data_IF_106302449289
#
_entry.id   IF_106302449289
#
_cell.length_a   1.000
_cell.length_b   1.000
_cell.length_c   1.000
_cell.angle_alpha   90.00
_cell.angle_beta   90.00
_cell.angle_gamma   90.00
#
_symmetry.space_group_name_H-M   'P 1'
#
loop_
_entity.id
_entity.type
_entity.pdbx_description
1 polymer ?
#
# COMPACT_ATOMS: atom_id res chain seq x y z
N UNK A 1 -3.24 7.13 -0.12
CA UNK A 1 -2.69 6.06 -0.59
C UNK A 1 -3.64 5.04 0.52
N UNK A 2 -4.42 3.40 -0.39
CA UNK A 2 -5.09 3.15 1.03
C UNK A 2 -4.48 0.90 0.39
N UNK A 3 -4.97 0.69 1.89
CA UNK A 3 -3.94 -0.54 1.56
C UNK A 3 -5.63 -1.44 2.98
N UNK A 4 -5.83 -2.48 2.11
CA UNK A 4 -6.49 -3.25 2.48
C UNK A 4 -5.88 -4.45 3.42
N UNK A 5 -6.38 -4.59 4.71
CA UNK A 5 -5.97 -5.51 5.33
C UNK A 5 -7.07 -7.25 5.19
N UNK A 6 -6.89 -7.44 4.40
CA UNK A 6 -7.69 -9.23 4.79
C UNK A 6 -6.63 -9.98 4.57
N UNK A 7 -7.34 -11.02 4.75
CA UNK A 7 -6.89 -12.62 5.62
C UNK A 7 -7.72 -13.44 5.85
N UNK A 8 -7.54 -14.77 6.75
CA UNK A 8 -8.33 -15.79 7.25
C UNK A 8 -9.39 -15.04 8.55
N UNK A 9 -10.36 -15.50 8.65
CA UNK A 9 -10.87 -15.18 9.61
C UNK A 9 -9.71 -15.52 10.52
N UNK A 10 -10.02 -14.81 12.21
CA UNK A 10 -9.46 -14.82 13.14
C UNK A 10 -8.02 -15.16 13.08
N UNK A 11 -7.35 -14.41 11.82
CA UNK A 11 -6.27 -14.50 11.45
C UNK A 11 -5.37 -13.12 12.44
N UNK A 12 -5.90 -12.41 13.32
CA UNK A 12 -5.40 -11.29 13.59
C UNK A 12 -5.42 -10.06 12.77
N UNK A 13 -6.19 -9.96 12.05
CA UNK A 13 -6.78 -8.50 11.27
C UNK A 13 -6.31 -7.56 11.87
N UNK A 14 -7.72 -7.83 12.58
CA UNK A 14 -8.04 -6.37 13.62
C UNK A 14 -7.49 -5.79 14.61
N UNK A 15 -6.16 -7.21 14.98
CA UNK A 15 -4.84 -7.35 16.36
C UNK A 15 -3.86 -5.99 15.67
N UNK A 16 -3.38 -6.17 14.32
CA UNK A 16 -2.70 -5.50 13.48
C UNK A 16 -3.17 -4.18 13.22
N UNK A 17 -4.53 -3.92 12.45
CA UNK A 17 -5.24 -2.82 12.43
C UNK A 17 -4.96 -1.76 13.78
N UNK A 18 -5.18 -2.62 15.26
CA UNK A 18 -5.23 -1.91 16.53
C UNK A 18 -3.75 -1.50 16.79
N UNK A 19 -2.87 -2.44 16.33
CA UNK A 19 -1.42 -1.84 16.73
C UNK A 19 -1.42 -0.52 15.58
N UNK A 20 -1.63 -0.82 14.30
CA UNK A 20 -0.96 0.02 13.50
C UNK A 20 -1.48 1.65 13.64
N UNK A 21 -2.98 1.53 14.14
CA UNK A 21 -3.54 2.66 14.28
C UNK A 21 -3.52 3.32 15.95
N UNK A 22 -2.74 2.76 16.79
CA UNK A 22 -3.23 2.89 18.26
C UNK A 22 -4.59 2.68 18.89
N UNK A 23 -5.37 1.99 17.98
CA UNK A 23 -7.08 2.29 17.85
C UNK A 23 -7.66 0.96 19.32
N UNK A 24 -8.84 1.00 19.27
CA UNK A 24 -9.18 0.02 20.40
C UNK A 24 -10.45 -1.07 19.48
N UNK A 25 -10.62 -1.03 18.10
CA UNK A 25 -11.67 -1.56 17.52
C UNK A 25 -11.77 -3.31 17.97
N UNK A 26 -13.03 -3.42 18.64
CA UNK A 26 -13.19 -4.78 18.98
C UNK A 26 -12.34 -5.97 18.31
N UNK A 27 -11.81 -6.74 18.92
CA UNK A 27 -11.01 -7.77 18.27
C UNK A 27 -11.76 -9.48 18.19
N UNK A 28 -13.22 -8.82 18.72
CA UNK A 28 -13.89 -10.09 19.25
C UNK A 28 -15.14 -10.25 17.41
N UNK A 29 -14.99 -11.20 17.08
CA UNK A 29 -15.94 -11.75 15.93
C UNK A 29 -17.10 -10.88 15.97
N UNK A 30 -17.39 -9.95 15.11
CA UNK A 30 -18.78 -9.38 15.05
C UNK A 30 -19.26 -10.02 14.13
N UNK A 31 -20.43 -10.99 14.42
CA UNK A 31 -21.27 -11.42 13.11
C UNK A 31 -21.92 -10.83 12.93
N UNK A 32 -21.60 -10.92 11.27
CA UNK A 32 -22.94 -10.28 10.37
C UNK A 32 -22.94 -8.84 10.00
N UNK A 33 -22.13 -7.79 10.54
CA UNK A 33 -21.76 -6.33 9.45
C UNK A 33 -20.34 -6.37 8.82
N UNK A 34 -20.51 -6.03 7.85
CA UNK A 34 -19.51 -5.36 6.59
C UNK A 34 -18.88 -4.01 7.05
N UNK A 35 -18.28 -4.16 8.63
CA UNK A 35 -17.78 -2.42 8.89
C UNK A 35 -16.50 -2.45 7.87
N UNK A 36 -16.24 -1.65 7.30
CA UNK A 36 -14.79 -1.09 7.31
C UNK A 36 -14.43 -0.05 8.01
N UNK A 37 -13.61 -0.40 9.08
CA UNK A 37 -12.80 0.55 9.73
C UNK A 37 -11.37 0.87 8.84
N UNK A 38 -11.38 2.25 8.62
CA UNK A 38 -10.12 3.09 7.79
C UNK A 38 -9.75 4.11 9.17
N UNK A 39 -8.44 4.10 8.89
CA UNK A 39 -7.60 4.98 9.88
C UNK A 39 -6.36 5.47 8.77
N UNK A 40 -5.41 6.23 9.35
CA UNK A 40 -4.53 6.93 8.59
C UNK A 40 -3.38 6.70 9.50
N UNK A 41 -1.95 6.84 8.68
CA UNK A 41 -1.20 6.29 9.59
C UNK A 41 -0.09 7.65 9.18
N UNK A 42 0.94 7.75 9.91
CA UNK A 42 2.30 8.19 9.30
C UNK A 42 3.11 7.64 9.26
N UNK A 43 3.79 7.62 8.19
CA UNK A 43 4.68 7.09 7.28
C UNK A 43 6.24 7.79 8.60
N UNK A 44 7.12 6.34 8.88
CA UNK A 44 8.17 6.83 9.80
C UNK A 44 8.97 6.88 8.94
N UNK A 45 9.72 8.46 9.13
CA UNK A 45 11.05 8.73 8.47
C UNK A 45 12.19 9.57 8.81
N UNK A 46 12.87 8.99 9.43
CA UNK A 46 14.15 9.71 9.81
C UNK A 46 14.48 11.07 9.00
N UNK A 47 14.24 11.32 7.70
CA UNK A 47 14.71 12.54 7.16
C UNK A 47 13.81 13.82 7.33
N UNK A 48 12.43 13.40 7.40
CA UNK A 48 11.50 14.31 8.11
C UNK A 48 11.98 15.22 9.36
N UNK A 49 12.08 13.86 10.25
CA UNK A 49 12.81 14.58 11.50
C UNK A 49 13.84 15.77 11.54
N UNK A 50 14.90 15.13 11.10
CA UNK A 50 16.43 15.65 10.62
C UNK A 50 15.84 17.11 10.22
N UNK A 51 15.05 16.85 9.02
CA UNK A 51 14.64 18.45 8.59
C UNK A 51 14.07 19.46 9.35
N UNK A 52 12.95 18.75 10.14
CA UNK A 52 12.53 19.37 11.18
C UNK A 52 13.44 20.14 12.28
N UNK A 53 14.45 19.33 12.62
CA UNK A 53 15.36 20.00 13.69
C UNK A 53 15.95 20.96 13.42
N UNK A 54 16.37 20.89 11.72
CA UNK A 54 16.86 21.80 10.75
C UNK A 54 16.21 23.30 10.82
N UNK A 55 15.59 23.31 10.25
CA UNK A 55 14.51 24.42 9.89
C UNK A 55 13.06 24.72 10.85
N UNK A 56 13.23 23.91 12.15
CA UNK A 56 12.25 24.54 12.99
C UNK A 56 11.30 25.27 12.76
N UNK A 57 10.19 24.15 12.05
CA UNK A 57 8.72 24.50 11.56
C UNK A 57 7.88 25.28 12.35
N UNK A 58 7.08 25.34 12.42
CA UNK A 58 5.64 24.95 13.35
C UNK A 58 5.24 23.88 13.32
N UNK A 59 5.28 23.26 12.62
CA UNK A 59 4.37 21.98 11.90
C UNK A 59 5.25 21.19 11.23
N UNK A 60 4.90 19.93 11.47
CA UNK A 60 5.89 19.04 11.03
C UNK A 60 4.65 17.67 10.38
N UNK A 61 5.08 17.63 9.22
CA UNK A 61 3.48 16.30 8.20
C UNK A 61 4.43 15.26 7.71
N UNK A 62 4.47 14.18 8.28
CA UNK A 62 4.65 12.50 7.77
C UNK A 62 4.08 12.52 6.62
N UNK A 63 4.50 11.79 5.37
CA UNK A 63 3.55 10.89 4.32
C UNK A 63 2.71 9.98 5.26
N UNK A 64 1.36 9.59 4.23
CA UNK A 64 0.32 9.44 5.28
C UNK A 64 -0.11 8.09 4.39
N UNK A 65 -0.16 6.25 4.92
CA UNK A 65 -0.67 5.37 4.38
C UNK A 65 -2.32 5.57 5.72
N UNK A 66 -3.40 5.11 4.32
CA UNK A 66 -4.59 4.55 4.75
C UNK A 66 -4.24 3.55 5.40
N UNK A 67 -4.87 2.26 5.80
CA UNK A 67 -5.35 1.22 6.36
C UNK A 67 -6.98 0.76 6.76
N UNK A 68 -6.83 0.27 5.52
CA UNK A 68 -8.32 -0.63 5.85
C UNK A 68 -8.71 -2.03 6.50
N UNK A 69 -9.80 -1.80 7.56
CA UNK A 69 -9.68 -3.57 8.06
C UNK A 69 -10.93 -4.19 7.33
N UNK A 70 -10.92 -4.90 6.55
CA UNK A 70 -11.46 -5.40 5.79
C UNK A 70 -12.29 -6.79 6.26
N UNK A 71 -13.30 -7.31 7.24
CA UNK A 71 -13.42 -8.74 7.36
C UNK A 71 -14.33 -9.36 6.23
N UNK A 72 -14.36 -10.37 6.31
CA UNK A 72 -14.37 -11.56 6.08
C UNK A 72 -14.42 -12.35 4.30
N UNK A 73 -12.98 -12.31 4.70
CA UNK A 73 -12.49 -13.35 3.52
C UNK A 73 -12.45 -14.63 3.98
N UNK A 74 -13.61 -15.36 3.39
CA UNK A 74 -13.89 -16.62 3.68
C UNK A 74 -13.13 -18.16 2.65
N UNK A 75 -12.95 -18.98 3.13
CA UNK A 75 -12.15 -19.95 2.12
C UNK A 75 -13.59 -20.03 1.33
N UNK A 76 -13.19 -20.39 0.04
CA UNK A 76 -14.63 -20.62 -0.99
C UNK A 76 -15.74 -19.82 -1.11
N UNK A 77 -15.28 -18.57 -0.69
CA UNK A 77 -16.26 -17.15 -1.54
C UNK A 77 -15.90 -16.97 -2.68
N UNK A 78 -15.18 -17.21 -3.68
CA UNK A 78 -15.03 -17.29 -4.99
C UNK A 78 -15.77 -18.08 -5.61
N UNK A 79 -16.28 -19.50 -5.39
CA UNK A 79 -17.35 -20.44 -5.75
C UNK A 79 -18.51 -19.88 -5.52
N UNK A 80 -19.01 -18.76 -4.42
CA UNK A 80 -20.57 -18.56 -4.77
C UNK A 80 -20.26 -16.89 -5.13
N UNK A 81 -18.54 -16.18 -5.37
CA UNK A 81 -18.62 -15.42 -5.63
C UNK A 81 -18.50 -14.76 -4.43
N UNK A 82 -17.32 -13.39 -4.55
CA UNK A 82 -17.12 -12.57 -3.37
C UNK A 82 -18.16 -11.51 -3.11
N UNK A 83 -19.08 -11.13 -2.07
CA UNK A 83 -20.37 -10.46 -2.61
C UNK A 83 -19.89 -9.03 -3.11
N UNK A 84 -20.72 -8.88 -4.03
CA UNK A 84 -20.79 -7.25 -4.52
C UNK A 84 -20.19 -6.37 -3.36
N UNK A 85 -20.67 -6.05 -2.32
CA UNK A 85 -20.24 -5.21 -1.76
C UNK A 85 -18.76 -5.38 -0.94
N UNK A 86 -18.24 -6.49 -0.85
CA UNK A 86 -17.04 -6.75 -0.57
C UNK A 86 -16.14 -6.31 -1.58
N UNK A 87 -16.87 -6.90 -3.06
CA UNK A 87 -15.52 -6.73 -4.13
C UNK A 87 -15.49 -5.38 -4.38
N UNK A 88 -16.42 -4.34 -3.94
CA UNK A 88 -16.27 -2.56 -3.97
C UNK A 88 -15.31 -2.23 -3.11
N UNK A 89 -15.15 -3.08 -1.77
CA UNK A 89 -14.27 -2.47 -0.98
C UNK A 89 -13.10 -2.77 -1.48
N UNK A 90 -12.50 -4.23 -1.90
CA UNK A 90 -11.66 -4.65 -2.44
C UNK A 90 -10.88 -3.95 -3.99
N UNK A 91 -11.27 -3.89 -4.39
CA UNK A 91 -11.76 -2.65 -5.72
C UNK A 91 -10.99 -1.44 -5.80
N UNK A 92 -11.23 -0.76 -4.91
CA UNK A 92 -10.91 0.30 -4.09
C UNK A 92 -9.67 0.79 -3.19
N UNK A 93 -9.32 -0.56 -2.77
CA UNK A 93 -7.74 -0.36 -2.59
C UNK A 93 -6.44 -0.50 -3.87
N UNK A 94 -5.63 0.30 -3.10
CA UNK A 94 -4.34 0.04 -4.28
C UNK A 94 -3.32 -1.12 -3.68
N UNK A 95 -3.28 -1.87 -2.88
CA UNK A 95 -3.04 -2.91 -2.88
C UNK A 95 -3.46 -3.92 -1.27
N UNK A 96 -2.85 -5.14 -0.69
CA UNK A 96 -3.37 -5.78 0.04
C UNK A 96 -2.13 -6.02 1.60
N UNK A 97 -2.49 -5.91 2.27
CA UNK A 97 -1.87 -6.70 3.14
C UNK A 97 -2.70 -7.94 3.41
N UNK A 98 -1.75 -8.99 3.59
CA UNK A 98 -2.42 -10.16 3.80
C UNK A 98 -1.81 -11.07 5.02
N UNK A 99 -2.63 -10.59 5.93
CA UNK A 99 -2.51 -11.48 7.32
C UNK A 99 -2.60 -12.69 7.63
N UNK A 100 -2.02 -13.55 7.75
CA UNK A 100 -1.60 -14.79 7.74
C UNK A 100 -1.37 -15.49 9.62
N UNK A 101 -2.70 -16.61 10.07
CA UNK A 101 -1.79 -16.78 11.24
C UNK A 101 -0.72 -17.43 11.41
N UNK A 102 0.06 -17.49 12.27
CA UNK A 102 1.48 -18.27 12.77
C UNK A 102 1.25 -18.64 13.92
N UNK A 103 0.30 -18.60 14.88
CA UNK A 103 0.55 -18.88 16.57
C UNK A 103 -1.11 -19.81 16.35
N UNK A 104 -0.82 -20.68 17.66
CA UNK A 104 -1.60 -21.23 18.33
C UNK A 104 -2.25 -20.71 19.12
N UNK A 105 -3.69 -21.20 19.62
CA UNK A 105 -4.60 -20.72 20.53
C UNK A 105 -5.69 -21.62 20.72
N UNK A 106 -5.50 -22.03 21.92
CA UNK A 106 -6.59 -22.73 22.66
C UNK A 106 -8.14 -22.22 22.54
N UNK A 107 -8.43 -20.97 22.70
CA UNK A 107 -9.25 -19.99 22.92
C UNK A 107 -10.02 -19.42 21.36
N UNK A 108 -9.43 -19.78 20.36
CA UNK A 108 -9.78 -19.34 18.95
C UNK A 108 -9.65 -20.82 18.06
N UNK A 109 -10.10 -21.52 17.80
CA UNK A 109 -10.08 -22.30 16.54
C UNK A 109 -9.70 -21.52 15.29
N UNK A 110 -8.42 -22.12 14.63
CA UNK A 110 -8.28 -22.38 13.22
C UNK A 110 -8.86 -22.68 12.32
N UNK A 111 -9.30 -21.74 11.61
CA UNK A 111 -10.67 -21.96 10.33
C UNK A 111 -10.79 -23.59 9.25
N UNK A 112 -9.14 -23.57 9.45
CA UNK A 112 -9.26 -24.61 8.44
C UNK A 112 -8.35 -25.94 9.50
N UNK A 113 -8.63 -25.92 11.00
CA UNK A 113 -8.29 -27.35 11.76
C UNK A 113 -7.11 -26.79 12.37
N UNK A 114 -6.18 -26.27 11.67
CA UNK A 114 -4.28 -26.17 11.81
C UNK A 114 -3.97 -24.95 11.49
N UNK A 115 -3.26 -24.44 12.06
CA UNK A 115 -1.94 -23.47 11.47
C UNK A 115 -1.12 -23.78 10.55
N UNK A 116 -0.95 -23.43 9.17
CA UNK A 116 -0.40 -23.68 8.23
C UNK A 116 -0.64 -22.37 7.14
N UNK A 117 0.69 -22.21 7.48
CA UNK A 117 0.89 -20.29 6.80
C UNK A 117 1.49 -20.33 5.07
N UNK A 118 1.85 -21.51 4.85
CA UNK A 118 2.06 -21.51 3.21
C UNK A 118 0.99 -22.25 2.44
N UNK A 119 -0.32 -23.13 3.10
CA UNK A 119 -1.38 -23.09 2.57
C UNK A 119 -2.87 -22.03 2.88
N UNK A 120 -1.93 -21.67 4.17
CA UNK A 120 -3.22 -20.45 4.26
C UNK A 120 -3.09 -18.78 3.41
N UNK A 121 -1.22 -18.78 2.74
CA UNK A 121 -1.22 -17.69 1.53
C UNK A 121 -1.98 -18.16 0.64
N UNK A 122 -1.42 -19.67 0.28
CA UNK A 122 -1.78 -19.76 -1.16
C UNK A 122 -3.36 -19.93 -1.52
N UNK A 123 -4.20 -20.40 -0.28
CA UNK A 123 -5.69 -20.09 -0.29
C UNK A 123 -5.80 -18.81 -0.89
N UNK A 124 -5.87 -17.61 0.33
CA UNK A 124 -6.12 -16.75 -0.12
C UNK A 124 -5.76 -15.78 -1.60
N UNK A 125 -5.06 -16.18 -2.24
CA UNK A 125 -4.27 -15.55 -3.24
C UNK A 125 -4.89 -16.38 -4.78
N UNK A 126 -5.18 -17.88 -4.66
CA UNK A 126 -6.18 -18.32 -5.03
C UNK A 126 -7.12 -17.89 -5.21
N UNK A 127 -8.08 -17.77 -3.89
CA UNK A 127 -9.60 -17.11 -3.92
C UNK A 127 -9.18 -15.50 -4.85
N UNK A 128 -8.78 -14.67 -4.93
CA UNK A 128 -8.43 -13.39 -5.86
C UNK A 128 -8.17 -13.71 -7.25
N UNK A 129 -7.22 -14.50 -7.37
CA UNK A 129 -7.32 -15.12 -8.67
C UNK A 129 -8.62 -15.66 -9.00
N UNK A 130 -9.23 -16.68 -8.95
CA UNK A 130 -10.11 -16.95 -9.45
C UNK A 130 -11.68 -15.90 -9.69
N UNK A 131 -11.41 -14.80 -8.59
CA UNK A 131 -12.72 -14.16 -8.38
C UNK A 131 -12.00 -13.06 -9.70
N UNK A 132 -10.73 -12.85 -10.34
CA UNK A 132 -10.45 -12.05 -11.39
C UNK A 132 -10.38 -13.22 -12.52
N UNK A 133 -10.68 -14.22 -12.85
CA UNK A 133 -10.95 -15.42 -13.37
C UNK A 133 -12.17 -15.32 -13.84
N UNK A 134 -12.91 -15.21 -12.94
CA UNK A 134 -14.62 -15.07 -13.54
C UNK A 134 -14.86 -13.72 -14.36
N UNK A 135 -14.23 -12.94 -13.43
CA UNK A 135 -14.35 -11.20 -13.96
C UNK A 135 -14.36 -11.40 -15.19
N UNK A 136 -12.88 -11.90 -15.72
CA UNK A 136 -12.53 -12.10 -17.31
C UNK A 136 -13.41 -12.51 -18.40
N UNK A 137 -13.65 -13.69 -17.64
CA UNK A 137 -14.59 -14.87 -18.37
C UNK A 137 -16.01 -13.89 -18.93
N UNK A 138 -16.30 -13.34 -17.74
CA UNK A 138 -17.59 -13.04 -17.94
C UNK A 138 -17.73 -11.52 -19.03
N UNK A 139 -16.20 -10.68 -19.18
CA UNK A 139 -16.25 -10.16 -20.15
C UNK A 139 -15.61 -10.91 -21.41
N UNK A 140 -14.90 -11.33 -21.21
CA UNK A 140 -14.73 -11.89 -22.81
C UNK A 140 -15.93 -12.91 -23.64
N UNK A 141 -16.90 -13.29 -22.78
CA UNK A 141 -18.60 -13.86 -23.13
C UNK A 141 -19.45 -12.88 -23.74
N UNK A 142 -19.09 -11.33 -23.04
CA UNK A 142 -19.08 -10.46 -23.74
C UNK A 142 -19.46 -9.60 -24.56
N UNK A 143 -17.81 -9.71 -25.07
CA UNK A 143 -17.23 -9.24 -26.25
C UNK A 143 -17.35 -10.11 -27.42
N UNK A 144 -17.80 -11.19 -26.95
CA UNK A 144 -17.86 -12.33 -28.11
C UNK A 144 -19.66 -12.10 -28.27
N UNK A 145 -20.54 -11.70 -27.47
CA UNK A 145 -21.81 -11.20 -28.26
C UNK A 145 -22.02 -10.18 -28.74
N UNK A 146 -20.90 -9.34 -27.90
CA UNK A 146 -21.33 -7.59 -28.68
C UNK A 146 -20.85 -7.68 -30.49
N UNK A 147 -19.91 -8.73 -30.36
CA UNK A 147 -19.35 -8.69 -31.75
C UNK A 147 -20.44 -9.72 -32.77
N UNK A 148 -21.14 -10.59 -32.29
CA UNK A 148 -22.49 -11.68 -33.00
C UNK A 148 -23.17 -10.25 -33.29
N UNK A 149 -23.72 -8.95 -32.01
CA UNK A 149 -24.82 -8.52 -32.71
C UNK A 149 -24.55 -7.40 -33.47
N UNK A 150 -23.56 -6.95 -33.51
CA UNK A 150 -22.86 -6.22 -34.49
C UNK A 150 -23.30 -4.43 -34.69
N UNK A 151 -22.69 -3.64 -33.76
CA UNK A 151 -23.28 -2.59 -33.02
C UNK A 151 -22.07 -1.85 -32.93
N UNK A 152 -21.02 -2.21 -32.21
CA UNK A 152 -20.17 -1.97 -31.73
C UNK A 152 -18.69 -2.11 -32.45
N UNK A 153 -17.89 -0.60 -32.49
CA UNK A 153 -16.57 -0.83 -33.21
C UNK A 153 -15.64 -1.73 -33.29
N UNK A 154 -15.83 -2.87 -34.32
CA UNK A 154 -14.68 -3.78 -34.50
C UNK A 154 -13.40 -3.57 -34.26
N UNK A 155 -12.59 -2.81 -34.60
CA UNK A 155 -11.33 -2.32 -34.19
C UNK A 155 -10.89 -2.42 -32.46
N UNK A 156 -11.92 -2.17 -31.49
CA UNK A 156 -12.27 -1.89 -30.33
C UNK A 156 -12.02 -2.99 -29.41
N UNK A 157 -13.44 -3.76 -30.52
CA UNK A 157 -13.36 -5.23 -29.83
C UNK A 157 -12.92 -5.78 -30.08
N UNK A 158 -11.56 -5.78 -31.49
CA UNK A 158 -10.80 -6.76 -31.09
C UNK A 158 -9.72 -6.82 -30.29
N UNK A 159 -9.13 -5.41 -29.91
CA UNK A 159 -8.32 -4.93 -29.17
C UNK A 159 -8.66 -5.15 -27.76
N UNK A 160 -9.96 -5.01 -27.93
CA UNK A 160 -10.35 -5.26 -26.26
C UNK A 160 -10.21 -7.35 -25.84
N UNK A 161 -10.67 -7.81 -26.88
CA UNK A 161 -10.61 -9.17 -27.16
C UNK A 161 -9.10 -10.09 -26.86
N UNK A 162 -8.30 -9.51 -27.18
CA UNK A 162 -6.74 -9.78 -27.30
C UNK A 162 -6.31 -9.63 -25.62
N UNK A 163 -6.17 -8.92 -25.80
CA UNK A 163 -6.12 -7.54 -24.40
C UNK A 163 -6.53 -8.68 -23.27
N UNK A 164 -8.07 -9.05 -23.16
CA UNK A 164 -8.83 -10.44 -22.16
C UNK A 164 -8.82 -11.60 -21.75
N UNK A 165 -7.81 -11.65 -23.57
CA UNK A 165 -7.39 -13.60 -23.35
C UNK A 165 -6.01 -13.47 -22.97
N UNK A 166 -5.43 -12.58 -23.16
CA UNK A 166 -3.89 -12.24 -22.47
C UNK A 166 -3.94 -12.65 -20.71
N UNK A 167 -5.09 -12.07 -20.14
CA UNK A 167 -5.55 -11.96 -19.17
C UNK A 167 -6.03 -13.11 -18.70
N UNK A 168 -6.71 -13.97 -19.33
CA UNK A 168 -7.57 -15.31 -19.34
C UNK A 168 -6.45 -16.16 -19.18
N UNK A 169 -5.64 -16.52 -20.06
CA UNK A 169 -4.16 -17.45 -20.28
C UNK A 169 -3.30 -17.11 -18.87
N UNK A 170 -3.30 -15.90 -18.33
CA UNK A 170 -1.99 -15.75 -16.98
C UNK A 170 -2.66 -16.33 -15.95
N UNK A 171 -3.92 -15.78 -15.80
CA UNK A 171 -5.46 -16.19 -14.86
C UNK A 171 -5.16 -18.07 -14.71
N UNK A 172 -5.41 -18.72 -15.64
CA UNK A 172 -5.80 -20.10 -16.24
C UNK A 172 -4.11 -20.96 -15.92
N UNK A 173 -2.87 -20.09 -15.70
CA UNK A 173 -1.20 -20.66 -15.42
C UNK A 173 -1.35 -20.46 -14.06
N UNK A 174 -1.96 -19.62 -13.45
CA UNK A 174 -2.09 -19.42 -11.97
C UNK A 174 -0.77 -17.79 -11.82
N UNK A 175 -1.08 -17.51 -12.57
CA UNK A 175 -0.01 -16.26 -12.47
C UNK A 175 -0.84 -15.20 -12.63
N UNK A 176 -0.93 -14.02 -11.24
CA UNK A 176 -1.45 -12.88 -10.87
C UNK A 176 -1.12 -11.98 -11.97
N UNK A 177 -2.49 -11.50 -12.15
CA UNK A 177 -2.07 -10.21 -13.54
C UNK A 177 -1.10 -8.94 -13.46
N UNK A 178 -0.57 -8.83 -11.79
CA UNK A 178 0.68 -7.96 -11.23
C UNK A 178 2.07 -8.40 -12.07
N UNK A 179 1.86 -9.52 -12.44
CA UNK A 179 3.64 -9.75 -13.57
C UNK A 179 3.47 -9.60 -14.72
N UNK A 180 2.38 -8.93 -15.44
CA UNK A 180 2.35 -8.50 -16.75
C UNK A 180 2.30 -7.37 -16.73
N UNK A 181 2.91 -7.18 -17.91
CA UNK A 181 3.48 -5.46 -18.68
C UNK A 181 2.36 -5.10 -19.50
N UNK A 182 1.95 -3.84 -19.30
CA UNK A 182 0.75 -3.48 -19.67
C UNK A 182 1.18 -1.49 -20.43
N UNK A 183 0.29 -1.75 -21.68
CA UNK A 183 1.09 0.31 -22.24
C UNK A 183 -0.28 1.05 -21.29
N UNK A 184 0.36 1.91 -21.12
CA UNK A 184 -0.42 2.75 -20.71
C UNK A 184 -2.27 3.21 -20.61
N UNK A 185 -2.47 2.62 -22.26
CA UNK A 185 -3.54 2.47 -23.05
C UNK A 185 -4.38 1.61 -21.99
N UNK A 186 -3.61 0.33 -21.93
CA UNK A 186 -4.34 -1.00 -21.68
C UNK A 186 -4.57 -0.51 -19.85
N UNK A 187 -3.47 0.35 -19.48
CA UNK A 187 -3.79 0.64 -17.74
C UNK A 187 -4.98 1.03 -17.56
N UNK A 188 -5.39 2.01 -18.34
CA UNK A 188 -6.35 3.01 -18.35
C UNK A 188 -7.50 2.14 -18.31
N UNK A 189 -7.53 1.27 -19.56
CA UNK A 189 -8.88 0.31 -19.86
C UNK A 189 -8.67 -0.26 -18.77
N UNK A 190 -8.08 -0.92 -17.89
CA UNK A 190 -8.29 -2.01 -16.67
C UNK A 190 -8.63 -0.97 -15.51
N UNK A 191 -8.43 0.13 -15.51
CA UNK A 191 -9.10 1.22 -14.02
C UNK A 191 -10.57 0.54 -13.67
N UNK A 192 -10.92 0.27 -14.27
CA UNK A 192 -12.61 0.29 -14.36
C UNK A 192 -13.09 -1.23 -13.74
N UNK A 193 -12.22 -1.79 -14.08
CA UNK A 193 -12.60 -3.43 -13.50
C UNK A 193 -12.44 -4.30 -12.48
N UNK A 194 -11.68 -3.58 -11.63
CA UNK A 194 -11.33 -3.51 -10.12
C UNK A 194 -10.55 -4.99 -9.87
N UNK A 195 -9.94 -5.80 -11.24
CA UNK A 195 -8.99 -6.21 -10.73
C UNK A 195 -7.87 -6.83 -9.71
N UNK A 196 -8.46 -7.82 -8.46
CA UNK A 196 -7.47 -7.08 -7.46
C UNK A 196 -6.22 -8.73 -7.54
N UNK A 197 -5.82 -9.36 -8.22
CA UNK A 197 -4.46 -10.00 -8.57
C UNK A 197 -3.75 -8.38 -9.44
N UNK A 198 -4.05 -7.65 -9.84
CA UNK A 198 -3.03 -6.51 -10.31
C UNK A 198 -2.08 -5.59 -9.15
N UNK A 199 -3.05 -6.29 -8.61
CA UNK A 199 -2.60 -5.31 -6.96
C UNK A 199 -1.81 -5.84 -6.05
N UNK A 200 -0.80 -4.78 -5.90
CA UNK A 200 0.90 -5.81 -4.65
C UNK A 200 0.12 -6.28 -3.63
N UNK A 201 0.82 -6.90 -2.96
CA UNK A 201 0.47 -7.79 -1.46
C UNK A 201 1.38 -7.99 -0.98
N UNK A 202 1.68 -7.55 0.30
CA UNK A 202 2.54 -8.09 1.37
C UNK A 202 1.86 -8.91 2.46
N UNK A 203 2.74 -10.01 2.59
CA UNK A 203 1.99 -11.32 3.29
C UNK A 203 2.78 -10.36 4.79
N UNK A 204 1.73 -10.90 5.66
CA UNK A 204 2.33 -10.62 7.19
C UNK A 204 2.02 -11.38 8.01
N UNK A 205 2.78 -12.20 8.13
CA UNK A 205 2.49 -14.08 9.38
C UNK A 205 2.91 -12.71 10.42
N UNK A 206 1.63 -13.55 11.27
CA UNK A 206 0.97 -12.69 12.20
C UNK A 206 1.56 -14.04 13.83
N UNK A 207 2.52 -13.98 14.37
CA UNK A 207 2.89 -14.76 15.50
C UNK A 207 2.90 -14.73 17.23
N UNK A 208 3.05 -15.38 17.80
CA UNK A 208 3.33 -15.73 18.97
C UNK A 208 4.60 -14.83 19.45
N UNK A 209 4.51 -14.52 20.44
CA UNK A 209 5.99 -14.39 21.25
C UNK A 209 6.70 -15.20 21.29
N UNK A 210 8.56 -15.40 21.23
CA UNK A 210 9.40 -16.46 20.82
C UNK A 210 9.22 -17.31 19.51
N UNK A 211 8.38 -17.44 19.06
CA UNK A 211 7.92 -17.99 17.79
C UNK A 211 9.41 -17.51 16.59
N UNK A 212 9.87 -18.33 16.00
CA UNK A 212 10.82 -17.81 14.80
C UNK A 212 9.64 -17.76 13.33
N UNK A 213 10.50 -16.53 12.50
CA UNK A 213 9.44 -16.50 11.17
C UNK A 213 9.45 -18.13 10.61
N UNK A 214 8.28 -18.07 10.12
CA UNK A 214 7.71 -19.05 8.76
C UNK A 214 9.02 -19.40 7.63
N UNK A 215 9.68 -20.44 7.59
CA UNK A 215 10.22 -20.38 6.58
C UNK A 215 9.34 -20.87 5.08
N UNK A 216 8.82 -19.99 4.50
CA UNK A 216 7.87 -19.92 3.36
C UNK A 216 8.52 -19.30 2.23
N UNK A 217 8.87 -20.09 1.19
CA UNK A 217 9.40 -19.37 -0.19
C UNK A 217 7.73 -18.71 -0.53
N UNK A 218 8.00 -17.40 -0.95
CA UNK A 218 6.95 -16.67 -1.45
C UNK A 218 7.28 -15.74 -3.03
N UNK A 219 6.25 -15.61 -3.91
CA UNK A 219 6.35 -14.88 -4.74
C UNK A 219 6.76 -13.19 -4.81
N UNK A 220 5.78 -12.98 -3.54
CA UNK A 220 5.86 -11.67 -2.92
C UNK A 220 6.46 -11.05 -1.30
N UNK A 221 6.89 -9.91 -1.40
CA UNK A 221 7.00 -9.57 -0.11
C UNK A 221 6.53 -10.08 1.07
N UNK A 222 7.18 -10.16 2.00
CA UNK A 222 6.80 -10.52 3.31
C UNK A 222 7.08 -9.81 4.76
N UNK A 223 6.63 -9.83 5.53
CA UNK A 223 7.31 -9.60 7.05
C UNK A 223 6.94 -10.62 8.01
N UNK A 224 7.24 -11.02 9.10
CA UNK A 224 6.57 -11.35 10.65
C UNK A 224 6.79 -10.15 11.32
N UNK A 225 5.55 -10.91 12.12
CA UNK A 225 5.50 -9.54 13.47
C UNK A 225 4.73 -10.37 14.09
N UNK A 226 4.76 -9.80 15.85
CA UNK A 226 3.81 -10.43 17.13
C UNK A 226 2.92 -9.15 17.28
N UNK A 227 1.54 -9.52 16.24
CA UNK A 227 0.85 -8.84 16.09
C UNK A 227 -0.15 -7.69 17.45
N UNK A 228 0.14 -9.19 18.52
CA UNK A 228 -0.51 -9.08 20.05
C UNK A 228 0.97 -8.09 20.77
N UNK A 229 1.61 -7.89 20.67
CA UNK A 229 2.72 -7.99 21.45
C UNK A 229 3.16 -6.05 21.14
N UNK A 230 3.24 -5.91 19.13
CA UNK A 230 3.02 -4.72 18.81
C UNK A 230 1.51 -3.82 19.51
N UNK A 231 0.76 -4.47 19.15
CA UNK A 231 -0.62 -3.87 19.41
C UNK A 231 -0.35 -3.34 21.33
N UNK A 232 0.11 -4.52 22.34
CA UNK A 232 0.17 -4.07 23.61
C UNK A 232 1.04 -2.87 23.51
N UNK A 233 2.23 -2.65 23.14
CA UNK A 233 3.04 -1.07 23.06
C UNK A 233 2.85 -0.37 22.41
N UNK A 234 2.12 -0.47 21.77
CA UNK A 234 1.66 1.00 20.87
C UNK A 234 0.11 1.19 21.78
N UNK A 235 -0.15 0.55 22.39
CA UNK A 235 -1.27 1.70 23.70
C UNK A 235 -0.14 1.76 25.00
N UNK A 236 0.85 1.57 25.60
CA UNK A 236 1.42 2.02 26.44
C UNK A 236 1.92 3.84 26.19
N UNK A 237 2.38 4.55 27.11
CA UNK A 237 2.53 5.78 27.37
C UNK A 237 4.32 5.84 26.25
N UNK A 238 4.64 7.09 25.82
CA UNK A 238 5.74 6.74 24.86
C UNK A 238 6.34 6.41 26.27
N UNK A 239 7.12 7.05 27.45
CA UNK A 239 8.12 6.45 28.43
C UNK A 239 8.25 4.91 28.73
N UNK A 240 6.43 4.72 28.39
CA UNK A 240 6.52 2.87 29.06
C UNK A 240 7.16 2.29 27.72
N UNK A 241 6.86 2.94 26.61
CA UNK A 241 6.89 2.32 25.40
C UNK A 241 8.48 2.17 25.26
N UNK A 242 9.07 2.77 25.68
CA UNK A 242 10.36 3.72 25.35
C UNK A 242 11.35 2.56 26.31
N UNK A 243 10.87 2.52 27.74
CA UNK A 243 11.38 1.34 28.77
C UNK A 243 11.39 0.07 28.30
N UNK A 244 10.19 -0.06 27.75
CA UNK A 244 10.06 -1.61 27.47
C UNK A 244 10.68 -2.23 26.22
N UNK A 245 10.74 -1.22 25.28
CA UNK A 245 11.81 -1.52 24.16
C UNK A 245 13.13 -2.04 24.16
N UNK A 246 13.40 -1.08 25.94
CA UNK A 246 15.30 -1.20 26.07
C UNK A 246 15.49 -2.51 26.65
N UNK A 247 14.04 -2.68 27.92
CA UNK A 247 14.23 -3.79 28.64
C UNK A 247 14.35 -5.22 27.28
N UNK A 248 13.40 -5.27 26.69
CA UNK A 248 13.94 -6.61 25.55
C UNK A 248 14.38 -6.63 24.39
N UNK A 249 15.23 -5.59 24.28
CA UNK A 249 16.42 -5.25 23.44
C UNK A 249 15.88 -4.50 21.74
N UNK A 250 14.26 -4.59 22.20
CA UNK A 250 14.11 -4.14 20.64
C UNK A 250 14.27 -2.80 19.87
N UNK A 251 14.95 -2.76 19.17
CA UNK A 251 15.72 -2.09 18.52
C UNK A 251 14.87 -0.56 17.86
N UNK A 252 13.50 -1.82 16.93
CA UNK A 252 12.43 -0.79 16.51
C UNK A 252 11.47 -2.43 16.35
N UNK A 253 10.38 -1.41 16.20
CA UNK A 253 9.16 -2.59 16.16
C UNK A 253 8.52 -2.56 14.73
N UNK A 254 8.67 -4.21 14.64
CA UNK A 254 8.21 -4.62 13.33
C UNK A 254 7.15 -3.90 12.75
N UNK A 255 5.85 -3.51 13.45
CA UNK A 255 5.05 -2.45 12.64
C UNK A 255 5.87 -1.53 11.71
N UNK A 256 6.59 -0.45 12.21
CA UNK A 256 7.23 0.42 11.66
C UNK A 256 8.06 -0.58 10.21
N UNK A 257 8.34 -1.10 10.00
CA UNK A 257 9.15 -1.95 9.49
C UNK A 257 8.30 -2.38 8.32
N UNK A 258 7.11 -2.73 8.99
CA UNK A 258 5.74 -3.27 8.04
C UNK A 258 5.22 -2.25 7.09
N UNK A 259 4.71 -0.97 8.14
CA UNK A 259 4.87 0.04 7.26
C UNK A 259 5.42 1.04 6.42
N UNK A 260 6.73 0.95 6.05
CA UNK A 260 7.64 1.43 5.09
C UNK A 260 7.42 0.55 3.85
N UNK A 261 7.30 -1.39 4.21
CA UNK A 261 7.40 -2.03 3.26
C UNK A 261 5.80 -2.02 2.69
N UNK A 262 5.00 -1.42 3.26
CA UNK A 262 3.69 -1.33 2.51
C UNK A 262 3.41 0.08 1.39
N UNK A 263 5.00 1.34 2.18
CA UNK A 263 5.15 1.99 1.21
C UNK A 263 5.86 1.72 -0.02
N UNK A 264 6.60 1.10 0.56
CA UNK A 264 7.45 0.58 -1.02
C UNK A 264 6.52 -0.61 -2.13
N UNK A 265 5.36 -1.20 -1.36
CA UNK A 265 4.95 -2.22 -2.05
C UNK A 265 4.02 -1.00 -3.05
N UNK A 266 3.55 -0.36 -2.88
CA UNK A 266 3.03 0.59 -3.33
C UNK A 266 3.52 1.41 -4.51
N UNK A 267 4.72 1.11 -4.89
CA UNK A 267 6.10 1.87 -5.69
C UNK A 267 5.95 3.25 -6.13
N UNK A 268 5.74 3.98 -4.82
CA UNK A 268 5.73 5.67 -4.48
C UNK A 268 6.50 5.92 -3.55
N UNK A 269 7.04 6.54 -3.49
CA UNK A 269 8.50 8.15 -2.61
C UNK A 269 7.85 8.77 -1.90
N UNK A 270 8.90 9.57 -1.21
CA UNK A 270 8.61 11.18 -0.78
C UNK A 270 9.54 11.69 -1.49
N UNK A 271 9.02 13.16 -1.44
CA UNK A 271 9.41 14.29 -1.72
C UNK A 271 9.22 15.76 -0.73
N UNK A 272 10.27 16.45 -0.47
CA UNK A 272 10.14 17.16 0.89
C UNK A 272 9.47 18.40 0.23
N UNK A 273 8.87 19.61 1.37
CA UNK A 273 9.16 20.61 1.05
C UNK A 273 9.42 21.02 2.83
N UNK A 274 10.03 22.47 2.72
CA UNK A 274 10.63 23.32 3.96
C UNK A 274 10.34 24.28 4.20
N UNK A 275 10.38 24.67 5.06
CA UNK A 275 10.08 26.69 5.38
C UNK A 275 9.77 26.40 6.82
N UNK A 276 9.07 27.40 7.21
CA UNK A 276 9.27 28.02 8.69
C UNK A 276 8.44 27.98 9.06
N UNK A 277 6.97 27.57 8.33
CA UNK A 277 5.46 27.35 8.56
C UNK A 277 5.81 25.59 8.71
N UNK A 278 5.74 24.86 7.86
CA UNK A 278 5.59 23.74 7.84
C UNK A 278 7.33 22.77 7.03
N UNK A 279 7.68 21.73 7.54
CA UNK A 279 8.40 20.77 7.05
C UNK A 279 7.57 19.82 6.48
N UNK A 280 7.11 19.07 5.81
CA UNK A 280 6.37 18.22 5.14
C UNK A 280 6.60 16.74 3.73
N UNK A 281 6.50 15.93 4.09
CA UNK A 281 6.51 14.56 3.08
C UNK A 281 5.26 15.17 2.74
N UNK A 282 5.97 14.10 1.31
CA UNK A 282 4.63 14.41 0.04
C UNK A 282 4.90 13.35 -0.54
N UNK A 283 4.01 12.46 -0.96
CA UNK A 283 4.02 10.59 -1.40
C UNK A 283 3.76 11.46 -2.92
N UNK A 284 4.86 10.60 -3.58
CA UNK A 284 4.19 10.63 -5.10
C UNK A 284 4.96 9.61 -5.88
N UNK A 285 4.84 9.14 -7.14
CA UNK A 285 4.98 7.88 -8.01
C UNK A 285 6.65 7.91 -7.96
N UNK A 286 6.98 6.77 -8.17
CA UNK A 286 8.45 7.02 -8.05
C UNK A 286 8.63 7.28 -9.50
N UNK A 287 7.99 7.37 -10.58
CA UNK A 287 8.17 8.20 -12.14
C UNK A 287 7.57 9.69 -11.79
N UNK A 288 6.92 10.04 -11.23
CA UNK A 288 6.65 10.95 -11.22
C UNK A 288 7.11 12.32 -11.25
N UNK A 289 6.76 13.46 -12.39
CA UNK A 289 7.62 14.55 -12.95
C UNK A 289 7.47 15.50 -11.63
N UNK A 290 8.12 16.52 -11.55
CA UNK A 290 8.55 17.91 -10.96
C UNK A 290 6.66 18.11 -11.26
N UNK A 291 6.22 18.50 -12.20
CA UNK A 291 4.69 18.90 -12.57
C UNK A 291 3.38 18.61 -12.19
N UNK A 292 3.66 16.76 -12.11
CA UNK A 292 2.68 15.82 -11.39
C UNK A 292 3.04 16.34 -10.06
N UNK A 293 4.39 15.59 -9.14
CA UNK A 293 4.68 16.17 -7.89
C UNK A 293 3.90 17.32 -7.40
N UNK A 294 4.40 18.71 -8.15
CA UNK A 294 3.23 19.98 -8.18
C UNK A 294 1.78 20.00 -7.45
N UNK A 295 1.03 18.96 -8.47
CA UNK A 295 -0.04 18.27 -7.80
C UNK A 295 -0.13 17.91 -6.66
N UNK A 296 0.57 17.15 -6.26
CA UNK A 296 0.04 16.27 -5.00
C UNK A 296 0.36 17.49 -3.72
N UNK A 297 0.98 18.83 -4.33
CA UNK A 297 0.91 19.77 -3.47
C UNK A 297 -0.55 20.53 -3.36
N UNK A 298 -1.10 20.60 -4.47
CA UNK A 298 -2.02 21.72 -5.12
C UNK A 298 -1.97 21.67 -6.22
N UNK A 299 -3.56 22.04 -6.99
CA UNK A 299 -3.66 21.60 -7.95
C UNK A 299 -3.35 22.77 -8.45
N UNK A 300 -3.36 24.10 -8.63
CA UNK A 300 -3.20 25.18 -8.82
C UNK A 300 -1.50 25.59 -9.62
N UNK A 301 -0.60 24.46 -8.61
CA UNK A 301 0.87 24.26 -8.60
C UNK A 301 0.71 24.16 -9.84
N UNK A 302 0.41 22.70 -9.92
CA UNK A 302 0.19 21.95 -11.15
C UNK A 302 0.19 22.48 -12.58
N UNK A 303 -1.18 23.53 -12.46
CA UNK A 303 -1.64 24.15 -13.86
C UNK A 303 -0.41 25.33 -13.99
N UNK A 304 0.18 25.97 -12.74
CA UNK A 304 0.81 27.43 -12.73
C UNK A 304 2.21 26.91 -12.94
N UNK A 305 2.73 25.57 -13.08
CA UNK A 305 4.10 25.31 -13.18
C UNK A 305 4.81 26.25 -13.67
N UNK A 306 6.04 26.60 -13.24
CA UNK A 306 7.26 27.09 -14.52
C UNK A 306 8.31 26.47 -14.15
N UNK A 307 8.85 26.51 -12.67
CA UNK A 307 10.03 25.33 -12.79
C UNK A 307 9.89 24.75 -11.27
N UNK A 308 10.76 23.74 -11.09
CA UNK A 308 11.15 23.80 -9.18
C UNK A 308 12.67 24.09 -8.64
N UNK A 309 12.78 24.79 -7.67
CA UNK A 309 14.20 24.22 -7.42
C UNK A 309 14.10 22.76 -6.80
N UNK A 310 15.34 22.56 -6.77
CA UNK A 310 15.51 20.82 -5.99
C UNK A 310 16.98 20.87 -5.28
N UNK A 311 16.57 20.27 -4.48
CA UNK A 311 18.00 20.41 -3.43
C UNK A 311 18.02 18.15 -3.12
N UNK A 312 19.02 17.96 -3.26
CA UNK A 312 19.35 16.15 -2.82
C UNK A 312 19.12 16.31 -1.43
N UNK A 313 18.35 15.77 -0.36
CA UNK A 313 18.45 16.10 0.78
C UNK A 313 19.56 15.45 1.54
N UNK A 314 20.57 14.65 1.02
CA UNK A 314 22.33 14.13 1.76
C UNK A 314 22.78 15.21 1.10
N UNK A 315 22.57 15.95 -0.08
CA UNK A 315 23.43 17.46 -0.04
C UNK A 315 22.97 18.57 1.04
N UNK A 316 21.84 18.64 0.98
CA UNK A 316 21.37 20.22 1.93
C UNK A 316 21.72 19.31 3.35
N UNK A 317 21.55 18.22 4.02
CA UNK A 317 22.06 17.82 5.08
C UNK A 317 23.46 18.20 5.48
N UNK A 318 24.42 17.62 4.46
CA UNK A 318 25.93 17.92 4.82
C UNK A 318 26.13 19.55 4.08
N UNK A 319 25.62 20.03 3.79
CA UNK A 319 26.01 21.61 3.69
C UNK A 319 25.05 22.20 4.78
N UNK A 320 24.40 21.77 5.82
CA UNK A 320 23.64 22.59 6.72
C UNK A 320 22.94 23.80 6.57
N UNK A 321 22.90 24.22 5.10
CA UNK A 321 21.62 25.31 4.80
C UNK A 321 21.40 25.45 2.87
N UNK A 322 19.91 25.86 2.99
CA UNK A 322 19.74 26.07 1.79
C UNK A 322 20.52 27.16 1.41
N UNK A 323 21.31 28.21 1.07
CA UNK A 323 22.23 29.10 1.11
C UNK A 323 23.27 28.38 0.96
N UNK A 324 23.81 27.35 1.69
CA UNK A 324 24.69 27.20 1.37
C UNK A 324 24.94 25.73 -0.47
N UNK A 325 23.88 25.47 0.05
CA UNK A 325 23.45 24.74 -1.36
C UNK A 325 23.33 25.25 -2.46
N UNK A 326 23.02 26.32 -2.31
CA UNK A 326 22.56 27.51 -3.44
C UNK A 326 24.02 27.78 -3.89
N UNK A 327 25.04 28.37 -2.85
CA UNK A 327 26.32 28.72 -2.90
C UNK A 327 27.09 28.01 -3.76
N UNK A 328 26.95 26.38 -3.44
CA UNK A 328 27.54 25.41 -3.58
C UNK A 328 26.91 24.76 -5.10
N UNK A 329 26.47 25.32 -5.70
CA UNK A 329 25.83 24.62 -7.10
C UNK A 329 25.22 23.61 -7.07
N UNK A 330 24.57 23.69 -5.83
CA UNK A 330 23.18 21.88 -5.47
C UNK A 330 21.74 21.86 -5.35
N UNK A 331 21.83 23.51 -5.41
CA UNK A 331 19.94 23.95 -5.66
C UNK A 331 20.05 23.99 -7.15
N UNK A 332 19.46 23.19 -7.70
CA UNK A 332 19.20 23.18 -9.74
C UNK A 332 17.81 23.64 -9.97
N UNK A 333 17.67 24.22 -10.66
CA UNK A 333 16.45 24.57 -11.27
C UNK A 333 15.95 23.97 -12.31
N UNK A 334 15.19 22.71 -12.30
CA UNK A 334 13.90 21.86 -13.36
C UNK A 334 13.29 22.56 -13.44
N UNK A 335 13.23 21.67 -14.96
CA UNK A 335 11.93 22.00 -15.80
C UNK A 335 10.79 20.90 -15.71
N UNK A 336 9.63 21.12 -15.93
CA UNK A 336 8.42 20.15 -15.48
C UNK A 336 8.05 18.70 -15.96
N UNK A 337 9.15 18.34 -16.77
CA UNK A 337 9.20 16.84 -17.04
C UNK A 337 10.57 16.38 -15.96
N UNK A 338 10.81 16.91 -14.88
CA UNK A 338 11.92 16.38 -13.98
C UNK A 338 11.76 15.03 -13.41
N UNK A 339 12.39 13.85 -13.66
CA UNK A 339 11.69 13.12 -12.55
C UNK A 339 11.92 13.39 -11.41
N UNK A 340 11.05 13.31 -10.29
CA UNK A 340 11.04 13.60 -8.74
C UNK A 340 12.17 12.35 -8.33
N UNK A 341 13.11 12.62 -7.34
CA UNK A 341 13.44 11.60 -6.85
C UNK A 341 13.10 11.23 -5.63
N UNK A 342 13.33 10.33 -4.71
CA UNK A 342 13.11 10.25 -3.33
C UNK A 342 14.20 10.61 -2.43
N UNK A 343 13.79 11.78 -1.28
CA UNK A 343 13.96 12.65 -0.87
C UNK A 343 14.54 13.89 -1.68
N UNK A 344 14.09 14.32 -2.42
CA UNK A 344 14.08 15.39 -2.98
C UNK A 344 13.43 16.29 -1.80
N UNK A 345 14.29 17.56 -1.97
CA UNK A 345 13.61 18.96 -1.58
C UNK A 345 13.23 19.56 -2.33
N UNK A 346 11.82 19.99 -2.49
CA UNK A 346 11.29 20.65 -3.88
C UNK A 346 10.29 21.92 -3.41
N UNK A 347 10.77 23.24 -4.40
CA UNK A 347 10.24 24.30 -4.10
C UNK A 347 9.89 24.69 -5.59
N UNK A 348 8.40 24.89 -5.93
CA UNK A 348 7.51 25.09 -6.85
C UNK A 348 7.49 26.27 -7.05
N UNK A 349 7.91 27.15 -8.26
CA UNK A 349 7.84 28.15 -9.09
C UNK A 349 6.52 28.24 -9.34
N UNK A 350 5.52 28.70 -9.16
CA UNK A 350 4.37 28.99 -9.84
C UNK A 350 3.85 30.28 -10.54
N UNK A 351 3.37 30.52 -11.46
CA UNK A 351 2.65 31.51 -12.19
C UNK A 351 1.47 31.91 -11.53
N UNK A 352 0.63 31.65 -10.80
CA UNK A 352 -0.40 31.53 -10.38
C UNK A 352 -0.19 31.81 -8.40
#
# INVERSE_FOLDING_TARGET
MKLGIIGLPQSGKTTIFNALTRGHAPTTASAGRFEVHTLVVDVPDSRVTRLSEMFKPKKTIYAKVTYADIAGLETGAAKSGISGQLLNQLAQMDGFLLVVRCFESDLVMHPNGSVDAKRDVDSMLSELLLNDLIAVERKLERLTDERKKGGTDKALNEKQTLLFQRLHEALNNNDPLRKLEYTPEEVRELSSYGLLTRKPVLVVFNMSEGQSAPNVELDVPSVALMGKLEMEIAQLSAEDAEMFMQEYDIKELSLNRMIRLSYDLLQVQSFFTVGEDEVRAWETKRSATAQEAAGEIHTDLQRGFVRAEVVAYDDLISLGSMNEAKAKGRLRLEGKEYPVKDGDIVHIRSSL
#
